data_IF_683074539473
#
_entry.id   IF_683074539473
#
_cell.length_a   1.000
_cell.length_b   1.000
_cell.length_c   1.000
_cell.angle_alpha   90.00
_cell.angle_beta   90.00
_cell.angle_gamma   90.00
#
_symmetry.space_group_name_H-M   'P 1'
#
loop_
_entity.id
_entity.type
_entity.pdbx_description
1 polymer ?
#
# COMPACT_ATOMS: atom_id res chain seq x y z
N UNK A 1 44.03 52.77 52.45
CA UNK A 1 43.98 51.90 51.95
C UNK A 1 42.37 51.41 51.69
N UNK A 2 41.38 51.65 50.14
CA UNK A 2 40.37 50.62 50.95
C UNK A 2 40.35 49.15 49.83
N UNK A 3 40.27 48.26 51.26
CA UNK A 3 40.08 46.72 50.87
C UNK A 3 38.94 46.73 49.56
N UNK A 4 39.00 46.20 48.35
CA UNK A 4 38.38 46.46 47.49
C UNK A 4 38.27 44.76 46.83
N UNK A 5 37.40 44.00 47.03
CA UNK A 5 36.61 43.51 45.98
C UNK A 5 36.64 41.89 46.54
N UNK A 6 36.50 41.24 47.60
CA UNK A 6 36.17 40.17 47.51
C UNK A 6 34.80 39.56 47.10
N UNK A 7 33.89 40.54 47.04
CA UNK A 7 32.59 40.47 46.63
C UNK A 7 32.48 39.96 45.19
N UNK A 8 32.93 40.98 44.49
CA UNK A 8 32.58 40.88 43.08
C UNK A 8 32.90 39.16 42.51
N UNK A 9 33.64 38.49 43.06
CA UNK A 9 34.35 37.31 42.75
C UNK A 9 33.02 35.91 43.09
N UNK A 10 31.90 36.51 43.83
CA UNK A 10 30.85 35.44 44.21
C UNK A 10 29.94 35.92 43.31
N UNK A 11 29.41 36.97 42.93
CA UNK A 11 28.29 37.48 42.18
C UNK A 11 28.89 36.91 40.66
N UNK A 12 30.03 37.15 40.28
CA UNK A 12 30.13 36.83 38.93
C UNK A 12 30.80 35.15 38.92
N UNK A 13 30.86 34.24 39.51
CA UNK A 13 30.28 32.94 40.10
C UNK A 13 28.89 32.85 39.85
N UNK A 14 28.39 33.34 40.34
CA UNK A 14 26.94 32.79 40.37
C UNK A 14 25.98 33.27 39.22
N UNK A 15 26.11 34.43 38.60
CA UNK A 15 26.22 35.12 37.36
C UNK A 15 26.64 33.95 35.89
N UNK A 16 27.58 33.44 36.40
CA UNK A 16 28.40 32.07 35.81
C UNK A 16 27.66 31.02 35.56
N UNK A 17 27.09 30.55 36.68
CA UNK A 17 26.13 29.56 37.25
C UNK A 17 24.64 29.81 36.36
N UNK A 18 23.73 30.64 36.74
CA UNK A 18 23.02 30.97 36.10
C UNK A 18 22.98 30.78 34.50
N UNK A 19 23.57 31.41 33.96
CA UNK A 19 23.91 31.80 32.43
C UNK A 19 24.28 30.12 31.99
N UNK A 20 25.39 29.78 32.95
CA UNK A 20 25.07 28.04 32.32
C UNK A 20 24.19 27.05 32.18
N UNK A 21 23.60 27.30 33.62
CA UNK A 21 22.37 26.36 33.78
C UNK A 21 21.11 26.97 32.82
N UNK A 22 20.88 28.32 32.22
CA UNK A 22 19.93 28.08 31.20
C UNK A 22 20.10 28.10 29.55
N UNK A 23 21.40 27.88 29.50
CA UNK A 23 22.27 27.43 27.83
C UNK A 23 22.01 26.51 27.83
N UNK A 24 22.52 25.39 29.24
CA UNK A 24 22.13 24.25 29.21
C UNK A 24 20.77 23.86 29.29
N UNK A 25 19.67 24.59 29.17
CA UNK A 25 18.16 24.13 29.45
C UNK A 25 18.23 24.60 28.11
N UNK A 26 18.11 25.57 27.36
CA UNK A 26 18.27 25.79 25.74
C UNK A 26 18.94 24.95 25.35
N UNK A 27 19.98 24.13 25.05
CA UNK A 27 20.41 23.22 24.53
C UNK A 27 19.77 21.86 24.40
N UNK A 28 19.32 21.64 25.61
CA UNK A 28 18.25 20.19 26.00
C UNK A 28 17.08 20.35 25.07
N UNK A 29 16.32 21.79 24.92
CA UNK A 29 15.13 22.06 24.54
C UNK A 29 15.12 22.43 23.19
N UNK A 30 16.20 22.28 22.90
CA UNK A 30 16.54 23.02 20.82
C UNK A 30 16.89 21.53 20.07
N UNK A 31 17.45 20.90 21.14
CA UNK A 31 17.61 19.56 20.54
C UNK A 31 16.42 18.18 20.73
N UNK A 32 15.97 18.83 21.60
CA UNK A 32 14.78 17.96 21.87
C UNK A 32 12.93 17.88 20.27
N UNK A 33 13.26 19.72 20.22
CA UNK A 33 12.76 20.23 19.44
C UNK A 33 13.46 19.19 17.78
N UNK A 34 14.50 19.92 17.85
CA UNK A 34 15.01 19.14 16.58
C UNK A 34 14.85 17.84 16.41
N UNK A 35 15.17 17.09 17.30
CA UNK A 35 14.75 15.54 17.35
C UNK A 35 13.44 15.38 16.75
N UNK A 36 12.25 15.98 17.24
CA UNK A 36 11.26 15.74 17.20
C UNK A 36 10.85 16.05 15.74
N UNK A 37 11.85 17.19 14.77
CA UNK A 37 10.94 17.48 13.98
C UNK A 37 12.07 16.61 12.71
N UNK A 38 12.93 15.97 12.86
CA UNK A 38 13.87 14.92 12.28
C UNK A 38 13.06 14.03 11.94
N UNK A 39 12.43 13.68 13.09
CA UNK A 39 11.29 12.65 12.86
C UNK A 39 10.03 12.53 12.57
N UNK A 40 9.36 13.48 12.67
CA UNK A 40 8.18 14.15 11.53
C UNK A 40 8.25 14.29 10.26
N UNK A 41 9.87 14.60 10.05
CA UNK A 41 9.98 14.54 8.45
C UNK A 41 10.31 13.43 7.90
N UNK A 42 10.96 12.79 8.90
CA UNK A 42 11.53 11.20 8.48
C UNK A 42 10.47 10.14 7.70
N UNK A 43 9.26 10.15 9.15
CA UNK A 43 7.78 9.50 9.00
C UNK A 43 7.45 10.27 7.81
N UNK A 44 7.05 11.25 7.39
CA UNK A 44 6.60 11.71 6.68
C UNK A 44 7.13 11.98 4.75
N UNK A 45 8.41 11.82 4.78
CA UNK A 45 8.76 10.95 3.72
C UNK A 45 8.77 9.56 3.78
N UNK A 46 8.32 8.52 4.75
CA UNK A 46 8.27 7.22 4.60
C UNK A 46 6.77 7.49 3.78
N UNK A 47 6.34 7.76 4.67
CA UNK A 47 4.27 8.04 4.12
C UNK A 47 4.38 8.15 2.40
N UNK A 48 5.28 9.28 2.01
CA UNK A 48 5.15 9.44 0.77
C UNK A 48 5.80 8.65 -0.30
N UNK A 49 6.95 7.81 0.11
CA UNK A 49 7.65 6.54 -0.52
C UNK A 49 6.92 5.66 -0.02
N UNK A 50 5.84 5.14 0.65
CA UNK A 50 5.10 4.12 0.40
C UNK A 50 3.91 4.11 -0.74
N UNK A 51 3.29 5.46 -0.50
CA UNK A 51 2.24 6.03 -0.99
C UNK A 51 2.47 5.59 -3.11
N UNK A 52 4.00 6.13 -3.09
CA UNK A 52 4.62 6.12 -4.44
C UNK A 52 4.76 4.73 -4.83
N UNK A 53 4.95 3.41 -4.13
CA UNK A 53 5.33 2.45 -3.95
C UNK A 53 3.58 1.46 -4.67
N UNK A 54 3.03 2.00 -3.81
CA UNK A 54 1.54 1.37 -3.67
C UNK A 54 0.64 2.33 -4.99
N UNK A 55 1.15 3.15 -5.44
CA UNK A 55 0.41 3.74 -7.42
C UNK A 55 0.94 2.60 -7.91
N UNK A 56 3.04 2.67 -7.97
CA UNK A 56 3.57 1.36 -8.82
C UNK A 56 2.89 0.35 -8.98
N UNK A 57 2.65 -0.12 -7.81
CA UNK A 57 2.17 -1.95 -8.07
C UNK A 57 0.83 -1.63 -8.51
N UNK A 58 0.21 -1.03 -8.23
CA UNK A 58 -1.65 -0.65 -8.98
C UNK A 58 -1.28 -0.56 -10.49
N UNK A 59 -0.49 -0.04 -10.58
CA UNK A 59 -0.04 0.14 -12.32
C UNK A 59 0.60 -1.25 -12.86
N UNK A 60 1.36 -1.87 -12.16
CA UNK A 60 1.74 -3.60 -12.43
C UNK A 60 0.91 -4.02 -12.45
N UNK A 61 0.00 -4.57 -11.71
CA UNK A 61 -1.15 -5.33 -11.76
C UNK A 61 -2.41 -4.87 -12.39
N UNK A 62 -2.30 -3.46 -12.93
CA UNK A 62 -3.52 -3.18 -14.10
C UNK A 62 -2.79 -3.67 -15.16
N UNK A 63 -1.46 -3.14 -15.54
CA UNK A 63 -0.91 -3.62 -17.10
C UNK A 63 -0.35 -5.29 -17.37
N UNK A 64 -0.19 -5.81 -16.17
CA UNK A 64 0.06 -7.42 -16.18
C UNK A 64 -1.43 -8.47 -16.16
N UNK A 65 -2.61 -7.74 -15.79
CA UNK A 65 -4.16 -7.78 -15.60
C UNK A 65 -4.98 -7.76 -17.37
N UNK A 66 -4.74 -6.60 -17.73
CA UNK A 66 -5.54 -5.93 -18.76
C UNK A 66 -4.98 -6.59 -20.02
N UNK A 67 -3.61 -6.53 -20.53
CA UNK A 67 -3.18 -6.59 -21.57
C UNK A 67 -3.50 -8.34 -22.53
N UNK A 68 -4.30 -8.86 -21.82
CA UNK A 68 -5.04 -10.10 -23.21
C UNK A 68 -6.51 -9.64 -23.17
N UNK A 69 -6.49 -9.57 -24.17
CA UNK A 69 -8.05 -9.47 -25.21
C UNK A 69 -8.87 -10.01 -24.12
N UNK A 70 -9.82 -10.12 -23.76
CA UNK A 70 -11.02 -11.38 -23.20
C UNK A 70 -11.59 -11.42 -24.80
N UNK A 71 -11.07 -11.60 -25.29
CA UNK A 71 -12.30 -11.60 -26.95
C UNK A 71 -11.37 -13.33 -26.87
N UNK A 72 -12.23 -14.09 -26.23
CA UNK A 72 -12.66 -15.65 -26.62
C UNK A 72 -12.61 -15.36 -28.49
N UNK A 73 -11.88 -15.60 -29.09
CA UNK A 73 -12.10 -15.25 -30.61
C UNK A 73 -13.37 -17.23 -30.84
N UNK A 74 -14.29 -17.05 -31.59
CA UNK A 74 -14.93 -18.04 -31.18
C UNK A 74 -14.50 -18.81 -32.64
N UNK A 75 -13.88 -20.48 -32.01
CA UNK A 75 -13.23 -20.96 -32.86
C UNK A 75 -13.56 -21.29 -34.27
N UNK A 76 -13.05 -20.45 -35.42
CA UNK A 76 -13.61 -20.52 -36.71
C UNK A 76 -14.04 -22.16 -37.36
N UNK A 77 -13.56 -23.08 -36.56
CA UNK A 77 -14.00 -24.66 -36.57
C UNK A 77 -14.92 -24.75 -35.52
N UNK A 78 -15.83 -24.32 -35.51
CA UNK A 78 -16.63 -24.54 -34.61
C UNK A 78 -17.11 -25.93 -34.25
N UNK A 79 -16.75 -26.87 -33.07
CA UNK A 79 -16.24 -27.81 -32.71
C UNK A 79 -14.88 -28.75 -34.16
N UNK A 80 -14.13 -28.71 -33.07
CA UNK A 80 -12.84 -29.39 -33.99
C UNK A 80 -12.71 -30.51 -33.00
N UNK A 81 -13.98 -31.47 -33.81
CA UNK A 81 -13.95 -32.77 -34.41
C UNK A 81 -14.69 -33.41 -35.23
N UNK A 82 -13.68 -33.34 -36.54
CA UNK A 82 -14.60 -34.15 -37.83
C UNK A 82 -13.80 -35.06 -38.28
N UNK A 83 -13.44 -35.97 -37.68
CA UNK A 83 -12.23 -36.88 -38.09
C UNK A 83 -13.06 -38.04 -39.19
N UNK A 84 -13.04 -37.37 -40.75
CA UNK A 84 -13.51 -38.30 -41.53
C UNK A 84 -12.42 -40.01 -41.51
N UNK A 85 -12.74 -40.88 -41.13
CA UNK A 85 -12.11 -42.04 -41.73
C UNK A 85 -12.13 -42.35 -43.10
N UNK A 86 -10.96 -43.18 -43.61
CA UNK A 86 -10.82 -43.54 -44.90
C UNK A 86 -11.92 -44.22 -45.58
N UNK A 87 -13.34 -44.86 -44.57
CA UNK A 87 -14.13 -45.68 -44.71
C UNK A 87 -15.27 -44.97 -45.09
N UNK A 88 -15.35 -43.24 -44.88
CA UNK A 88 -16.31 -42.52 -45.22
C UNK A 88 -17.44 -42.40 -44.08
N UNK A 89 -17.08 -42.82 -42.97
CA UNK A 89 -18.00 -42.74 -41.36
C UNK A 89 -17.53 -41.99 -40.20
N UNK A 90 -18.37 -40.63 -40.29
CA UNK A 90 -17.64 -39.80 -39.41
C UNK A 90 -18.27 -40.01 -38.20
N UNK A 91 -17.23 -39.46 -37.05
CA UNK A 91 -17.84 -39.88 -35.66
C UNK A 91 -18.83 -38.20 -35.08
N UNK A 92 -19.48 -38.65 -34.11
CA UNK A 92 -20.79 -38.03 -34.31
C UNK A 92 -19.70 -36.60 -33.10
N UNK A 93 -20.30 -35.74 -33.61
CA UNK A 93 -19.75 -34.26 -32.74
C UNK A 93 -20.18 -34.66 -30.88
N UNK A 94 -19.30 -34.20 -30.20
CA UNK A 94 -19.74 -34.05 -28.52
C UNK A 94 -20.80 -33.05 -28.60
N UNK A 95 -21.90 -33.26 -28.48
CA UNK A 95 -23.32 -32.49 -27.81
C UNK A 95 -22.94 -31.59 -26.80
N UNK A 96 -22.85 -30.29 -27.59
CA UNK A 96 -22.75 -28.80 -26.77
C UNK A 96 -24.34 -28.89 -25.88
N UNK A 97 -24.27 -29.44 -24.97
CA UNK A 97 -25.22 -30.22 -23.93
C UNK A 97 -25.67 -28.38 -23.62
N UNK A 98 -26.03 -27.38 -24.04
CA UNK A 98 -27.97 -26.82 -23.64
C UNK A 98 -27.47 -26.15 -22.33
N UNK A 99 -26.99 -25.00 -22.23
CA UNK A 99 -26.80 -24.45 -20.82
C UNK A 99 -27.87 -23.04 -21.19
N UNK A 100 -28.69 -23.50 -22.23
CA UNK A 100 -29.73 -22.30 -22.19
C UNK A 100 -31.25 -22.49 -22.11
N UNK A 101 -31.58 -23.42 -20.95
CA UNK A 101 -32.98 -23.43 -19.97
C UNK A 101 -33.49 -21.84 -18.89
N UNK A 102 -34.01 -21.11 -20.00
CA UNK A 102 -34.73 -19.92 -19.52
C UNK A 102 -35.37 -20.27 -17.54
N UNK A 103 -35.59 -19.18 -17.38
CA UNK A 103 -35.92 -18.96 -15.84
C UNK A 103 -37.44 -19.17 -16.28
N UNK A 104 -38.00 -19.59 -14.91
CA UNK A 104 -39.79 -19.64 -15.09
C UNK A 104 -39.87 -20.36 -13.34
N UNK A 105 -40.56 -19.56 -12.71
CA UNK A 105 -40.70 -19.87 -10.82
C UNK A 105 -41.01 -21.18 -10.68
N UNK A 106 -40.81 -21.82 -8.95
CA UNK A 106 -41.91 -21.83 -8.06
C UNK A 106 -40.69 -22.28 -6.67
N UNK A 107 -40.35 -21.59 -5.58
CA UNK A 107 -41.49 -21.14 -4.80
C UNK A 107 -41.16 -22.57 -3.76
N UNK A 108 -40.87 -22.54 -3.00
CA UNK A 108 -41.40 -22.57 -1.40
C UNK A 108 -40.10 -22.84 -0.50
N UNK A 109 -40.30 -22.26 0.52
CA UNK A 109 -39.24 -22.38 1.59
C UNK A 109 -39.66 -23.35 2.72
N UNK A 110 -38.58 -24.38 3.26
CA UNK A 110 -38.61 -25.13 4.22
C UNK A 110 -37.66 -24.87 5.41
N UNK A 111 -38.12 -24.04 6.23
CA UNK A 111 -37.35 -23.61 7.64
C UNK A 111 -37.73 -25.06 8.04
N UNK A 112 -36.44 -25.76 8.92
CA UNK A 112 -36.81 -26.67 10.23
C UNK A 112 -35.75 -26.52 11.14
N UNK A 113 -36.48 -26.33 12.35
CA UNK A 113 -36.35 -25.56 13.60
C UNK A 113 -34.41 -26.57 14.06
#
# INVERSE_FOLDING_TARGET
MPTQGNSSSLEDLIKQLAANNLEFQQSVSSSNMQFQQNMTATIQDLQTQIGQLADTMSHLQSTGSSNLPSQTIPNPRGNASAVNLRSGKKLSQPALQQLSRSAEATSEPDANS
#
